data_IF_355652327130
#
_entry.id   IF_355652327130
#
_cell.length_a   1.000
_cell.length_b   1.000
_cell.length_c   1.000
_cell.angle_alpha   90.00
_cell.angle_beta   90.00
_cell.angle_gamma   90.00
#
_symmetry.space_group_name_H-M   'P 1'
#
loop_
_entity.id
_entity.type
_entity.pdbx_description
1 polymer ?
#
# COMPACT_ATOMS: atom_id res chain seq x y z
N UNK A 1 12.41 -3.72 -13.89
CA UNK A 1 12.79 -3.30 -12.30
C UNK A 1 13.27 -4.51 -12.00
N UNK A 2 14.26 -5.16 -11.26
CA UNK A 2 14.51 -6.21 -10.79
C UNK A 2 14.80 -6.14 -9.27
N UNK A 3 14.33 -7.03 -8.54
CA UNK A 3 13.89 -6.44 -6.98
C UNK A 3 15.31 -6.20 -6.10
N UNK A 4 16.07 -7.12 -6.60
CA UNK A 4 17.95 -6.92 -6.25
C UNK A 4 18.70 -5.53 -6.71
N UNK A 5 18.20 -4.91 -7.13
CA UNK A 5 18.54 -3.16 -7.87
C UNK A 5 17.56 -2.27 -6.19
N UNK A 6 16.59 -2.74 -5.74
CA UNK A 6 16.00 -2.02 -5.03
C UNK A 6 16.05 -1.91 -3.22
N UNK A 7 16.64 -1.09 -2.84
CA UNK A 7 17.30 -0.05 -1.73
C UNK A 7 16.02 0.14 -0.97
N UNK A 8 15.93 -1.08 -0.30
CA UNK A 8 14.46 -1.11 1.07
C UNK A 8 14.90 0.28 1.87
N UNK A 9 14.17 0.87 2.40
CA UNK A 9 14.50 1.90 3.42
C UNK A 9 14.31 0.51 5.05
N UNK A 10 15.44 0.79 5.86
CA UNK A 10 15.99 0.26 6.67
C UNK A 10 14.74 1.25 7.97
N UNK A 11 13.55 0.62 8.72
CA UNK A 11 13.10 1.89 9.41
C UNK A 11 12.79 0.86 11.29
N UNK A 12 13.43 1.55 11.84
CA UNK A 12 14.12 1.46 13.06
C UNK A 12 12.94 1.25 13.95
N UNK A 13 11.29 1.77 13.02
CA UNK A 13 10.00 1.52 14.20
C UNK A 13 9.15 0.48 13.47
N UNK A 14 9.82 -0.23 12.13
CA UNK A 14 8.43 -1.22 11.58
C UNK A 14 9.50 -2.51 11.11
N UNK A 15 8.88 -3.40 10.90
CA UNK A 15 9.52 -4.70 9.80
C UNK A 15 8.59 -4.92 8.56
N UNK A 16 9.18 -5.12 7.92
CA UNK A 16 8.62 -5.87 6.50
C UNK A 16 7.61 -7.26 6.88
N UNK A 17 6.73 -6.85 6.40
CA UNK A 17 5.50 -8.17 6.82
C UNK A 17 6.54 -9.07 6.43
N UNK A 18 6.80 -10.35 7.28
CA UNK A 18 7.42 -11.62 7.28
C UNK A 18 6.72 -12.17 6.36
N UNK A 19 7.38 -13.44 6.02
CA UNK A 19 6.82 -14.44 5.43
C UNK A 19 5.88 -15.37 6.65
N UNK A 20 4.49 -14.48 6.39
CA UNK A 20 3.23 -15.36 7.35
C UNK A 20 2.25 -15.07 6.69
N UNK A 21 1.13 -16.63 6.61
CA UNK A 21 0.59 -16.89 5.90
C UNK A 21 -0.50 -16.01 6.90
N UNK A 22 -0.76 -14.49 6.46
CA UNK A 22 -1.91 -14.40 7.13
C UNK A 22 -1.66 -13.39 8.26
N UNK A 23 -2.63 -13.21 9.07
CA UNK A 23 -2.73 -12.42 10.50
C UNK A 23 -1.74 -12.91 11.49
N UNK A 24 -1.24 -12.04 12.35
CA UNK A 24 -0.53 -12.25 13.83
C UNK A 24 -1.43 -11.50 14.56
N UNK A 25 -2.30 -12.18 15.61
CA UNK A 25 -3.54 -11.79 16.33
C UNK A 25 -4.38 -10.51 15.27
N UNK A 26 -4.07 -9.33 16.08
CA UNK A 26 -4.60 -8.02 15.08
C UNK A 26 -4.41 -7.60 13.76
N UNK A 27 -3.23 -8.07 13.91
CA UNK A 27 -2.49 -7.44 12.42
C UNK A 27 -2.61 -8.21 11.37
N UNK A 28 -2.19 -8.18 9.99
CA UNK A 28 -2.40 -8.20 8.93
C UNK A 28 -1.14 -8.35 8.69
N UNK A 29 -0.17 -9.87 8.14
CA UNK A 29 0.81 -9.46 7.70
C UNK A 29 0.54 -9.83 5.66
N UNK A 30 1.86 -9.84 4.75
CA UNK A 30 1.69 -10.59 3.90
C UNK A 30 1.33 -11.77 3.72
N UNK A 31 0.31 -11.85 3.00
CA UNK A 31 -0.13 -13.29 2.32
C UNK A 31 1.17 -14.18 2.54
N UNK A 32 1.93 -14.13 1.29
CA UNK A 32 2.74 -15.32 1.41
C UNK A 32 4.19 -14.11 0.50
N UNK A 33 5.03 -13.48 1.41
CA UNK A 33 5.66 -12.62 1.07
C UNK A 33 6.64 -12.98 0.05
N UNK A 34 7.43 -14.59 0.97
CA UNK A 34 8.58 -15.18 -0.09
C UNK A 34 7.76 -15.54 -1.45
N UNK A 35 6.53 -16.03 -1.80
CA UNK A 35 5.47 -16.13 -3.03
C UNK A 35 5.47 -15.15 -4.17
N UNK A 36 5.34 -13.80 -3.02
CA UNK A 36 5.27 -12.43 -3.77
C UNK A 36 6.98 -12.34 -4.20
N UNK A 37 8.11 -12.05 -3.49
CA UNK A 37 8.71 -11.84 -4.45
C UNK A 37 9.61 -13.06 -5.49
N UNK A 38 9.06 -14.22 -5.21
CA UNK A 38 9.45 -15.29 -6.13
C UNK A 38 8.71 -14.71 -7.40
N UNK A 39 7.64 -14.81 -7.48
CA UNK A 39 6.63 -14.55 -8.46
C UNK A 39 7.40 -13.39 -8.82
N UNK A 40 7.30 -11.92 -8.50
CA UNK A 40 8.15 -10.76 -9.07
C UNK A 40 9.40 -11.00 -9.72
N UNK A 41 10.23 -11.61 -9.23
CA UNK A 41 11.56 -12.41 -9.69
C UNK A 41 10.93 -13.05 -11.30
N UNK A 42 10.59 -14.28 -11.22
CA UNK A 42 10.47 -15.10 -12.22
C UNK A 42 9.72 -14.32 -13.49
N UNK A 43 8.42 -13.57 -12.91
CA UNK A 43 7.23 -12.99 -13.80
C UNK A 43 8.09 -11.25 -14.30
N UNK A 44 9.00 -11.40 -13.56
CA UNK A 44 9.71 -9.86 -13.91
C UNK A 44 8.59 -8.60 -13.47
N UNK A 45 8.07 -8.89 -12.88
CA UNK A 45 6.46 -7.60 -12.40
C UNK A 45 5.88 -7.77 -11.64
N UNK A 46 5.02 -6.81 -11.10
CA UNK A 46 3.37 -7.37 -10.24
C UNK A 46 3.28 -5.98 -10.86
N UNK A 47 1.61 -6.30 -10.55
CA UNK A 47 0.62 -5.07 -10.77
C UNK A 47 0.44 -4.22 -9.57
N UNK A 48 0.21 -3.11 -9.54
CA UNK A 48 0.27 -1.80 -8.98
C UNK A 48 -1.46 -1.31 -8.83
N UNK A 49 -2.20 -1.32 -7.51
CA UNK A 49 -3.23 -0.56 -8.18
C UNK A 49 -3.11 1.35 -8.29
N UNK A 50 -3.51 1.54 -9.05
CA UNK A 50 -3.61 2.93 -9.86
C UNK A 50 -4.20 3.58 -8.93
N UNK A 51 -5.07 3.74 -8.18
CA UNK A 51 -5.61 4.85 -7.01
C UNK A 51 -5.55 3.93 -5.90
N UNK A 52 -5.85 4.42 -4.81
CA UNK A 52 -6.13 4.16 -3.63
C UNK A 52 -7.59 3.68 -3.81
N UNK A 53 -7.68 2.29 -2.72
CA UNK A 53 -8.82 1.25 -2.82
C UNK A 53 -10.48 2.39 -2.73
N UNK A 54 -11.06 1.94 -3.50
CA UNK A 54 -12.58 2.07 -3.47
C UNK A 54 -13.54 1.14 -2.92
N UNK A 55 -14.60 1.50 -2.64
CA UNK A 55 -15.62 0.36 -2.03
C UNK A 55 -16.92 0.20 -3.58
N UNK A 56 -16.50 -0.88 -3.78
CA UNK A 56 -17.44 -1.25 -5.09
C UNK A 56 -19.05 -1.23 -4.52
N UNK A 57 -20.03 -1.82 -5.45
CA UNK A 57 -21.44 -1.68 -5.51
C UNK A 57 -21.44 -3.38 -4.77
N UNK A 58 -20.38 -4.21 -4.97
CA UNK A 58 -20.67 -5.22 -4.78
C UNK A 58 -19.81 -6.00 -3.20
N UNK A 59 -19.31 -4.93 -2.72
CA UNK A 59 -18.27 -5.00 -1.38
C UNK A 59 -17.24 -4.85 -1.56
N UNK A 60 -16.30 -5.33 -2.78
CA UNK A 60 -15.50 -5.49 -3.10
C UNK A 60 -14.15 -4.45 -3.38
N UNK A 61 -12.54 -4.05 -3.09
CA UNK A 61 -12.28 -3.66 -3.06
C UNK A 61 -12.07 -2.87 -4.96
N UNK A 62 -11.97 -2.08 -5.20
CA UNK A 62 -11.58 -1.60 -6.64
C UNK A 62 -10.58 -0.16 -6.35
N UNK A 63 -9.40 -0.36 -7.57
CA UNK A 63 -8.97 0.66 -8.19
C UNK A 63 -9.68 1.73 -8.55
N UNK A 64 -10.05 2.08 -9.11
CA UNK A 64 -11.38 3.12 -10.05
C UNK A 64 -10.66 5.19 -9.58
N UNK A 65 -11.04 6.07 -10.77
CA UNK A 65 -10.81 7.01 -10.37
C UNK A 65 -11.75 7.60 -9.91
N UNK A 66 -11.99 8.98 -9.50
CA UNK A 66 -12.84 9.72 -8.68
C UNK A 66 -13.99 8.77 -8.26
N UNK A 67 -13.67 8.04 -7.45
CA UNK A 67 -14.68 7.64 -6.09
C UNK A 67 -13.87 7.98 -5.02
N UNK A 68 -14.90 7.59 -4.11
CA UNK A 68 -14.48 8.41 -2.68
C UNK A 68 -13.39 7.23 -2.06
N UNK A 69 -12.11 6.92 -1.34
CA UNK A 69 -11.71 6.29 -0.88
C UNK A 69 -11.97 5.96 0.29
N UNK A 70 -11.91 4.50 0.34
CA UNK A 70 -12.52 3.48 1.35
C UNK A 70 -11.56 3.71 2.62
N UNK A 71 -12.17 4.69 3.48
CA UNK A 71 -11.66 4.86 4.59
C UNK A 71 -12.61 4.50 6.10
N UNK A 72 -12.26 4.65 7.39
CA UNK A 72 -12.67 4.37 8.39
C UNK A 72 -12.37 2.64 8.29
N UNK A 73 -11.53 1.82 8.01
CA UNK A 73 -11.01 0.46 8.13
C UNK A 73 -9.86 0.12 9.11
N UNK A 74 -9.82 -1.15 9.32
CA UNK A 74 -8.53 -1.77 9.70
C UNK A 74 -7.75 -1.83 8.76
N UNK A 75 -6.96 -1.89 9.49
CA UNK A 75 -5.41 -2.80 8.29
C UNK A 75 -5.82 -4.14 8.58
N UNK A 76 -6.65 -5.20 9.11
CA UNK A 76 -7.05 -6.75 8.93
C UNK A 76 -8.10 -6.55 7.89
N UNK A 77 -9.17 -5.64 8.58
CA UNK A 77 -10.44 -5.52 7.30
C UNK A 77 -9.76 -5.14 6.05
N UNK A 78 -9.12 -3.53 5.79
CA UNK A 78 -8.17 -3.65 4.59
C UNK A 78 -7.47 -5.21 3.91
N UNK A 79 -6.58 -5.62 4.23
CA UNK A 79 -6.11 -7.56 4.38
C UNK A 79 -6.84 -7.81 3.48
N UNK A 80 -8.29 -8.38 4.17
CA UNK A 80 -9.44 -9.26 3.87
C UNK A 80 -9.90 -8.90 2.90
N UNK A 81 -10.12 -7.33 2.26
CA UNK A 81 -10.68 -6.75 1.32
C UNK A 81 -9.95 -6.89 -0.07
N UNK A 82 -8.21 -6.46 0.25
CA UNK A 82 -7.62 -6.38 -0.61
C UNK A 82 -7.68 -7.88 -1.50
N UNK A 83 -7.34 -9.39 -0.54
CA UNK A 83 -6.98 -10.82 -0.52
C UNK A 83 -9.04 -10.90 -1.35
N UNK A 84 -9.89 -10.17 -1.10
CA UNK A 84 -11.06 -10.87 -1.95
C UNK A 84 -11.25 -10.40 -3.36
N UNK A 85 -10.15 -9.60 -3.74
CA UNK A 85 -10.61 -9.04 -5.02
C UNK A 85 -10.48 -10.06 -5.84
N UNK A 86 -9.82 -10.40 -6.08
CA UNK A 86 -9.30 -11.76 -6.95
C UNK A 86 -8.98 -12.58 -6.31
N UNK A 87 -9.47 -14.07 -6.64
CA UNK A 87 -9.43 -15.25 -5.90
C UNK A 87 -8.60 -16.35 -6.88
N UNK A 88 -7.58 -17.02 -6.16
CA UNK A 88 -6.80 -18.09 -6.53
C UNK A 88 -6.67 -18.74 -7.90
N UNK A 89 -8.13 -18.89 -8.12
CA UNK A 89 -8.80 -20.12 -9.35
C UNK A 89 -8.88 -19.12 -10.91
N UNK A 90 -7.82 -17.63 -10.83
CA UNK A 90 -7.65 -17.21 -12.08
C UNK A 90 -5.93 -17.54 -11.95
N UNK A 91 -5.15 -18.02 -11.22
CA UNK A 91 -3.95 -17.92 -11.76
C UNK A 91 -3.24 -16.41 -10.87
N UNK A 92 -3.72 -15.81 -10.33
CA UNK A 92 -3.47 -14.50 -9.79
C UNK A 92 -3.78 -14.34 -8.02
N UNK A 93 -2.76 -13.47 -7.37
CA UNK A 93 -3.02 -13.38 -6.24
C UNK A 93 -3.72 -11.78 -6.00
N UNK A 94 -4.43 -11.42 -4.62
CA UNK A 94 -3.97 -10.16 -4.50
C UNK A 94 -3.95 -9.73 -3.08
N UNK A 95 -3.42 -8.64 -2.59
CA UNK A 95 -2.93 -8.62 -1.17
C UNK A 95 -3.37 -7.16 -1.02
N UNK A 96 -3.39 -7.08 0.20
CA UNK A 96 -3.15 -5.41 0.38
C UNK A 96 -1.67 -5.19 0.05
N UNK A 97 -1.20 -4.02 0.15
CA UNK A 97 0.54 -3.36 -0.33
C UNK A 97 1.36 -3.58 0.80
N UNK A 98 2.74 -4.63 0.12
CA UNK A 98 3.39 -4.73 1.30
C UNK A 98 4.74 -3.77 0.91
N UNK A 99 5.53 -3.67 1.76
CA UNK A 99 6.73 -2.18 1.73
C UNK A 99 7.29 -2.64 0.63
N UNK A 100 7.68 -3.29 0.33
CA UNK A 100 8.60 -4.16 -0.72
C UNK A 100 8.15 -3.53 -2.33
N UNK A 101 6.58 -3.71 -2.32
CA UNK A 101 6.04 -3.28 -3.83
C UNK A 101 5.66 -1.56 -3.45
N UNK A 102 5.55 -1.12 -2.41
CA UNK A 102 5.72 0.70 -1.95
C UNK A 102 7.00 0.85 -2.53
N UNK A 103 7.91 0.20 -2.15
CA UNK A 103 9.40 0.77 -2.72
C UNK A 103 9.69 0.51 -4.16
N UNK A 104 9.20 -0.32 -4.50
CA UNK A 104 9.37 -0.45 -6.03
C UNK A 104 8.80 0.27 -7.00
N UNK A 105 7.63 0.23 -6.34
CA UNK A 105 7.09 1.75 -7.23
C UNK A 105 7.63 3.04 -6.76
N UNK A 106 8.09 3.41 -5.74
CA UNK A 106 8.75 4.87 -5.69
C UNK A 106 10.40 4.93 -6.56
N UNK A 107 10.43 3.70 -6.44
CA UNK A 107 12.18 3.45 -7.36
C UNK A 107 11.62 4.10 -8.76
N UNK A 108 10.53 2.89 -9.25
CA UNK A 108 10.16 3.08 -10.43
C UNK A 108 9.99 4.93 -10.85
N UNK A 109 9.53 5.27 -9.75
CA UNK A 109 8.75 6.93 -9.73
C UNK A 109 10.02 7.68 -10.27
N UNK A 110 11.16 7.42 -9.53
CA UNK A 110 12.11 8.44 -9.58
C UNK A 110 12.35 7.75 -10.77
N UNK A 111 13.03 7.05 -11.16
CA UNK A 111 13.56 6.32 -12.44
C UNK A 111 13.20 7.20 -13.79
N UNK A 112 11.71 6.71 -13.70
CA UNK A 112 10.86 7.12 -15.39
C UNK A 112 10.16 8.52 -14.89
N UNK A 113 9.89 9.00 -13.70
CA UNK A 113 9.04 10.32 -13.87
C UNK A 113 9.78 11.26 -12.96
N UNK A 114 9.84 11.12 -11.78
CA UNK A 114 10.64 12.25 -11.26
C UNK A 114 11.53 12.12 -10.07
N UNK A 115 12.77 12.21 -10.56
CA UNK A 115 13.92 12.14 -9.64
C UNK A 115 14.19 12.18 -8.00
N UNK A 116 12.75 12.91 -7.94
CA UNK A 116 12.61 13.75 -6.23
C UNK A 116 11.25 13.28 -5.64
N UNK A 117 10.83 12.32 -6.58
CA UNK A 117 8.94 12.45 -5.97
C UNK A 117 9.00 11.85 -4.67
N UNK A 118 9.85 11.15 -4.22
CA UNK A 118 10.06 10.57 -2.74
C UNK A 118 10.22 11.48 -1.90
N UNK A 119 10.67 12.51 -2.12
CA UNK A 119 10.44 14.23 -0.98
C UNK A 119 8.89 14.75 -1.52
N UNK A 120 8.58 14.08 -2.15
CA UNK A 120 7.25 14.96 -2.48
C UNK A 120 6.35 15.43 -1.33
N UNK A 121 6.21 16.42 -0.83
CA UNK A 121 4.89 16.53 0.69
C UNK A 121 3.69 16.70 -0.08
N UNK A 122 2.99 16.61 0.97
CA UNK A 122 1.46 16.25 0.82
C UNK A 122 0.86 17.88 0.77
N UNK A 123 0.30 18.56 -0.17
CA UNK A 123 -0.39 19.47 0.22
C UNK A 123 -1.36 19.75 0.20
N UNK A 124 -2.57 18.68 0.09
CA UNK A 124 -3.64 18.52 0.18
C UNK A 124 -4.68 18.78 1.54
N UNK A 125 -5.32 19.35 1.95
CA UNK A 125 -6.02 20.11 3.11
C UNK A 125 -7.57 19.04 3.83
N UNK A 126 -7.86 18.68 2.48
CA UNK A 126 -9.27 17.64 2.37
C UNK A 126 -9.13 16.58 1.84
N UNK A 127 -9.97 15.81 2.38
CA UNK A 127 -10.02 14.53 1.86
C UNK A 127 -10.46 14.73 0.22
N UNK A 128 -10.11 13.90 -1.18
CA UNK A 128 -10.25 14.23 -2.29
C UNK A 128 -10.72 12.81 -2.74
N UNK A 129 -11.73 13.25 -3.91
CA UNK A 129 -12.15 11.61 -4.74
C UNK A 129 -10.34 11.12 -5.13
N UNK A 130 -10.25 10.31 -5.14
CA UNK A 130 -9.09 9.00 -5.82
C UNK A 130 -8.28 9.60 -7.33
N UNK A 131 -7.78 9.87 -7.43
CA UNK A 131 -6.60 10.46 -8.17
C UNK A 131 -7.11 12.16 -8.64
N UNK A 132 -7.65 12.89 -7.71
CA UNK A 132 -7.96 14.29 -7.62
C UNK A 132 -7.50 15.52 -6.63
N UNK A 133 -6.00 14.40 -6.03
CA UNK A 133 -5.02 15.70 -5.38
C UNK A 133 -4.08 16.45 -5.88
N UNK A 134 -3.76 15.98 -7.84
CA UNK A 134 -2.67 16.61 -8.25
C UNK A 134 -1.62 15.64 -8.11
N UNK A 135 -1.83 14.75 -7.28
CA UNK A 135 -0.14 13.81 -7.36
C UNK A 135 -0.62 12.56 -7.96
N UNK A 136 0.22 12.82 -9.48
CA UNK A 136 0.39 11.80 -10.16
C UNK A 136 2.22 11.27 -10.49
N UNK A 137 1.99 10.61 -10.63
CA UNK A 137 3.70 10.05 -11.49
C UNK A 137 3.36 8.62 -11.74
N UNK A 138 3.91 8.76 -13.27
CA UNK A 138 3.86 7.26 -13.90
C UNK A 138 2.75 6.49 -14.14
N UNK A 139 1.76 7.22 -14.00
CA UNK A 139 0.00 6.72 -13.88
C UNK A 139 -0.10 5.93 -12.05
N UNK A 140 0.40 6.36 -11.52
CA UNK A 140 0.12 5.87 -9.83
C UNK A 140 -0.04 7.34 -9.79
N UNK A 141 -1.59 7.47 -8.74
CA UNK A 141 -1.64 8.89 -7.97
C UNK A 141 -2.28 8.60 -6.55
N UNK A 142 -1.79 9.67 -5.62
CA UNK A 142 -2.22 9.92 -4.50
C UNK A 142 -0.75 8.87 -3.63
N UNK A 143 -0.29 8.43 -4.03
CA UNK A 143 0.84 8.06 -3.05
C UNK A 143 1.78 9.11 -2.03
N UNK A 144 1.89 10.53 -2.23
CA UNK A 144 2.48 11.26 -1.67
C UNK A 144 1.30 12.47 -1.30
N UNK A 145 -0.31 12.22 -1.26
CA UNK A 145 -1.10 12.71 -1.35
C UNK A 145 -2.04 12.52 -0.77
N UNK A 146 -3.08 12.97 -0.64
CA UNK A 146 -4.56 12.34 -0.51
C UNK A 146 -5.12 11.86 1.21
N UNK A 147 -4.85 10.57 0.87
CA UNK A 147 -4.82 10.15 2.06
C UNK A 147 -3.92 8.63 2.31
N UNK A 148 -3.11 8.49 3.72
CA UNK A 148 -2.43 7.73 3.83
C UNK A 148 -2.95 6.25 3.45
N UNK A 149 -2.23 5.18 3.56
CA UNK A 149 -2.35 3.60 3.46
C UNK A 149 -2.08 3.12 4.04
N UNK A 150 -3.15 1.75 4.63
CA UNK A 150 -2.89 0.55 5.29
C UNK A 150 -1.27 -0.16 4.65
N UNK A 151 -0.79 -0.82 4.97
CA UNK A 151 0.52 -1.76 4.90
C UNK A 151 0.09 -3.03 5.10
N UNK A 152 1.01 -4.22 4.78
CA UNK A 152 1.48 -4.99 5.78
C UNK A 152 2.44 -5.42 6.55
N UNK A 153 3.07 -4.16 6.97
CA UNK A 153 4.23 -3.73 7.54
C UNK A 153 3.78 -3.88 9.04
N UNK A 154 5.00 -4.25 9.80
CA UNK A 154 4.38 -4.27 11.52
C UNK A 154 5.37 -3.67 12.16
N UNK A 155 4.88 -3.08 13.46
CA UNK A 155 6.02 -2.09 13.71
C UNK A 155 6.57 -3.19 14.69
N UNK A 156 8.13 -3.41 14.70
CA UNK A 156 8.71 -3.56 15.34
C UNK A 156 8.70 -3.47 16.71
N UNK A 157 8.78 -2.28 17.53
CA UNK A 157 9.09 -2.16 18.80
C UNK A 157 7.45 -1.45 19.71
N UNK A 158 6.65 -2.02 19.07
CA UNK A 158 5.21 -1.94 19.50
C UNK A 158 4.30 -2.82 19.57
N UNK A 159 4.17 -4.28 20.05
CA UNK A 159 3.59 -5.29 20.03
C UNK A 159 2.04 -4.79 19.72
N UNK A 160 1.28 -5.17 18.67
CA UNK A 160 0.12 -4.79 17.68
C UNK A 160 -0.16 -4.00 17.49
N UNK A 161 1.09 -2.78 16.81
CA UNK A 161 0.95 -1.79 16.21
C UNK A 161 0.76 -2.42 14.60
N UNK A 162 0.09 -1.83 13.67
CA UNK A 162 0.69 -1.72 12.55
C UNK A 162 0.97 -0.17 11.38
N UNK A 163 1.79 -0.57 10.20
CA UNK A 163 2.16 0.62 9.70
C UNK A 163 1.12 1.02 8.32
N UNK A 164 1.21 2.35 8.42
CA UNK A 164 0.22 3.07 7.39
C UNK A 164 1.62 3.93 6.37
N UNK A 165 1.47 4.13 5.10
CA UNK A 165 2.51 5.22 4.39
C UNK A 165 1.72 6.01 3.49
N UNK A 166 2.84 6.79 3.43
CA UNK A 166 2.49 8.02 2.38
C UNK A 166 2.06 9.40 2.83
N UNK A 167 2.09 10.23 2.14
CA UNK A 167 1.52 11.44 2.35
C UNK A 167 0.19 11.50 2.56
N UNK A 168 -0.57 12.15 3.60
CA UNK A 168 -2.19 12.43 3.84
C UNK A 168 -2.61 13.16 4.18
N UNK A 169 -4.12 13.15 4.62
CA UNK A 169 -4.38 14.56 5.67
C UNK A 169 -4.03 14.43 7.32
N UNK A 170 -4.16 15.04 7.54
CA UNK A 170 -3.28 15.51 8.85
C UNK A 170 -1.67 14.68 9.65
N UNK A 171 -1.20 14.56 7.96
CA UNK A 171 0.65 14.41 7.13
C UNK A 171 0.91 15.57 6.70
N UNK A 172 0.59 16.36 6.28
CA UNK A 172 0.78 17.45 5.49
C UNK A 172 2.55 17.78 5.27
N UNK A 173 3.22 17.57 6.12
CA UNK A 173 5.06 17.09 6.11
C UNK A 173 5.21 15.95 5.56
N UNK A 174 4.28 14.90 5.42
CA UNK A 174 4.12 13.46 4.93
C UNK A 174 4.85 13.60 3.22
N UNK A 175 5.29 12.59 2.98
CA UNK A 175 5.97 12.19 2.15
C UNK A 175 5.45 10.83 1.30
N UNK A 176 5.67 10.60 -0.16
CA UNK A 176 5.36 9.34 -0.40
C UNK A 176 6.25 8.34 0.39
N UNK A 177 7.41 8.37 0.58
CA UNK A 177 8.12 7.97 1.95
C UNK A 177 8.07 8.04 3.10
N UNK A 178 7.24 8.67 3.52
CA UNK A 178 6.94 8.44 4.82
C UNK A 178 6.35 7.46 5.55
N UNK A 179 6.40 7.03 6.98
CA UNK A 179 5.50 5.95 7.27
C UNK A 179 4.95 6.00 9.45
N UNK A 180 4.02 5.82 9.42
CA UNK A 180 3.62 6.02 10.47
C UNK A 180 2.57 4.61 11.10
N UNK A 181 2.56 4.66 12.30
CA UNK A 181 2.84 3.52 13.11
C UNK A 181 1.12 3.97 13.91
N UNK A 182 0.01 2.72 13.66
CA UNK A 182 -1.10 2.90 14.61
C UNK A 182 -1.36 1.87 15.12
N UNK A 183 -2.83 1.60 15.94
CA UNK A 183 -3.10 0.37 16.65
C UNK A 183 -3.66 -0.23 15.61
N UNK A 184 -4.10 -1.84 15.53
CA UNK A 184 -4.51 -2.80 14.84
C UNK A 184 -5.62 -2.38 14.73
N UNK A 185 -6.74 -1.84 15.93
CA UNK A 185 -8.21 -1.62 16.13
C UNK A 185 -8.75 -0.57 15.19
N UNK A 186 -7.56 0.51 14.86
CA UNK A 186 -8.02 2.30 14.25
C UNK A 186 -8.73 2.06 13.04
N UNK A 187 -9.74 2.32 13.06
CA UNK A 187 -10.91 2.85 11.68
C UNK A 187 -10.41 3.92 11.70
N UNK A 188 -9.30 4.87 11.36
CA UNK A 188 -8.67 6.25 11.03
C UNK A 188 -9.68 6.22 9.46
N UNK A 189 -10.65 7.70 9.43
CA UNK A 189 -11.06 8.50 8.39
C UNK A 189 -10.56 8.90 7.67
N UNK A 190 -8.77 9.20 8.13
CA UNK A 190 -7.37 9.57 7.03
C UNK A 190 -6.77 8.92 6.68
N UNK A 191 -6.85 7.28 6.97
CA UNK A 191 -6.15 5.96 6.55
C UNK A 191 -7.08 5.30 4.96
N UNK A 192 -6.71 5.15 4.11
CA UNK A 192 -6.88 4.08 3.39
C UNK A 192 -6.16 2.86 2.77
N UNK A 193 -6.67 2.42 1.52
CA UNK A 193 -5.44 0.84 1.15
C UNK A 193 -5.19 1.02 0.17
N UNK A 194 -4.09 0.53 -0.06
CA UNK A 194 -3.88 -0.02 -1.68
C UNK A 194 -3.91 -1.46 -2.01
N UNK A 195 -4.03 -1.81 -3.54
CA UNK A 195 -3.68 -3.32 -3.51
C UNK A 195 -3.16 -3.68 -4.83
N UNK A 196 -2.16 -4.93 -4.30
CA UNK A 196 -1.31 -5.20 -5.10
C UNK A 196 -2.03 -6.43 -6.12
N UNK A 197 -1.45 -6.50 -7.08
CA UNK A 197 -1.99 -8.11 -7.91
C UNK A 197 -0.62 -9.58 -8.22
N UNK A 198 0.23 -10.02 -8.06
CA UNK A 198 1.14 -10.62 -8.69
C UNK A 198 0.55 -12.05 -9.15
N UNK A 199 1.14 -12.71 -10.21
CA UNK A 199 1.01 -14.34 -10.78
C UNK A 199 0.86 -14.70 -9.33
N UNK A 200 -0.04 -16.29 -9.29
CA UNK A 200 0.16 -17.31 -7.97
C UNK A 200 0.65 -18.43 -9.07
N UNK A 201 2.37 -18.53 -8.63
CA UNK A 201 3.31 -19.83 -8.84
C UNK A 201 2.63 -21.33 -8.58
#
# INVERSE_FOLDING_TARGET
LTIDNIKYREISTSSQGTSGSGNSGNNATAFDLNGFISSVEKNKGFYYARYEASKGSDGKAKSKANQNAWTGITQLEASSKSRSMYTTNNGVRTDLINSYAWSTALEYINKMGSSDYINKKNTVTSILKTGQSGDKACNIYDMSGNISEWTTETATNSTGKCTYIGGGIGQQQGTAFSRYVSDTVSKSNSISFRVIMYIDN
#
